data_IF_442787947139
#
_entry.id   IF_442787947139
#
_cell.length_a   1.000
_cell.length_b   1.000
_cell.length_c   1.000
_cell.angle_alpha   90.00
_cell.angle_beta   90.00
_cell.angle_gamma   90.00
#
_symmetry.space_group_name_H-M   'P 1'
#
loop_
_entity.id
_entity.type
_entity.pdbx_description
1 polymer ?
#
# COMPACT_ATOMS: atom_id res chain seq x y z
N UNK A 1 11.13 -6.08 -2.12
CA UNK A 1 9.88 -4.90 -1.84
C UNK A 1 9.10 -5.30 -1.23
N UNK A 2 8.22 -4.46 -0.01
CA UNK A 2 7.27 -4.77 0.43
C UNK A 2 5.88 -4.46 0.02
N UNK A 3 4.98 -5.09 -0.13
CA UNK A 3 3.77 -4.19 -0.23
C UNK A 3 3.05 -4.27 0.87
N UNK A 4 2.56 -2.95 0.86
CA UNK A 4 1.51 -2.90 2.18
C UNK A 4 0.19 -2.59 1.13
N UNK A 5 -0.72 -3.64 1.21
CA UNK A 5 -2.11 -4.09 0.80
C UNK A 5 -3.16 -4.00 2.22
N UNK A 6 -4.16 -3.64 1.81
CA UNK A 6 -6.04 -3.74 2.78
C UNK A 6 -6.98 -2.85 2.54
N UNK A 7 -7.48 -2.93 2.86
CA UNK A 7 -9.05 -2.09 2.85
C UNK A 7 -8.62 -0.29 3.11
N UNK A 8 -9.57 0.11 2.40
CA UNK A 8 -9.53 1.86 3.06
C UNK A 8 -10.26 1.47 4.30
N UNK A 9 -9.31 2.70 4.73
CA UNK A 9 -9.45 3.20 6.83
C UNK A 9 -8.90 2.33 7.18
N UNK A 10 -8.24 0.95 6.98
CA UNK A 10 -7.38 0.23 7.76
C UNK A 10 -6.30 0.68 8.37
N UNK A 11 -5.45 1.71 8.00
CA UNK A 11 -4.49 2.39 8.96
C UNK A 11 -3.06 2.13 7.77
N UNK A 12 -3.26 1.91 7.14
CA UNK A 12 -1.24 1.63 5.91
C UNK A 12 -0.90 2.35 6.01
N UNK A 13 -1.52 3.37 5.67
CA UNK A 13 -0.20 4.87 5.83
C UNK A 13 0.12 5.22 7.10
N UNK A 14 -0.54 5.03 8.45
CA UNK A 14 -0.26 5.05 9.94
C UNK A 14 0.89 4.30 10.16
N UNK A 15 0.69 2.97 9.55
CA UNK A 15 1.41 1.51 10.03
C UNK A 15 2.71 2.04 9.13
N UNK A 16 3.01 2.43 7.54
CA UNK A 16 3.99 2.80 6.84
C UNK A 16 4.85 3.88 7.72
N UNK A 17 4.23 4.82 7.89
CA UNK A 17 4.99 6.11 8.59
C UNK A 17 4.96 5.53 9.87
N UNK A 18 4.94 4.51 10.97
CA UNK A 18 5.20 4.09 11.88
C UNK A 18 6.66 2.88 11.93
N UNK A 19 6.54 2.11 10.95
CA UNK A 19 7.21 1.43 10.45
C UNK A 19 8.99 2.15 9.93
N UNK A 20 8.47 3.06 9.33
CA UNK A 20 9.72 3.84 9.17
C UNK A 20 10.62 4.77 10.16
N UNK A 21 9.82 5.25 10.78
CA UNK A 21 10.34 6.20 12.38
C UNK A 21 11.12 4.77 13.13
N UNK A 22 10.37 3.44 13.36
CA UNK A 22 10.97 1.76 13.86
C UNK A 22 12.16 1.66 13.51
N UNK A 23 12.67 1.81 11.73
CA UNK A 23 13.21 1.30 11.43
C UNK A 23 13.98 2.44 10.21
N UNK A 24 14.67 3.03 10.53
CA UNK A 24 15.40 4.14 9.37
C UNK A 24 15.83 3.96 7.70
N UNK A 25 15.99 2.49 8.07
CA UNK A 25 16.60 1.45 6.98
C UNK A 25 15.22 1.54 5.93
N UNK A 26 14.44 1.26 6.59
CA UNK A 26 13.22 0.69 6.20
C UNK A 26 12.51 2.51 5.11
N UNK A 27 12.49 2.82 3.78
CA UNK A 27 12.45 3.57 2.72
C UNK A 27 10.58 3.36 2.81
N UNK A 28 10.06 4.40 2.28
CA UNK A 28 9.05 4.78 1.44
C UNK A 28 9.18 4.94 0.36
N UNK A 29 8.10 4.35 -0.46
CA UNK A 29 8.17 5.00 -1.88
C UNK A 29 6.83 5.73 -2.09
N UNK A 30 6.67 6.54 -2.56
CA UNK A 30 5.22 7.40 -3.27
C UNK A 30 4.80 6.69 -4.39
N UNK A 31 3.66 6.51 -4.65
CA UNK A 31 3.32 5.82 -5.69
C UNK A 31 2.82 7.46 -6.71
N UNK A 32 3.36 7.28 -8.46
CA UNK A 32 2.38 8.14 -9.68
C UNK A 32 1.07 7.80 -9.30
N UNK A 33 0.16 8.86 -9.06
CA UNK A 33 -1.48 8.56 -9.61
C UNK A 33 -1.76 9.92 -10.22
N UNK A 34 -2.71 9.40 -11.35
CA UNK A 34 -4.10 10.48 -11.84
C UNK A 34 -5.00 10.64 -10.95
N UNK A 35 -4.59 11.32 -9.87
CA UNK A 35 -5.67 11.68 -8.42
C UNK A 35 -5.33 13.00 -8.93
N UNK A 36 -6.21 13.84 -8.83
CA UNK A 36 -6.00 15.48 -8.27
C UNK A 36 -5.46 15.88 -7.10
N UNK A 37 -4.47 16.51 -6.96
CA UNK A 37 -3.54 16.92 -5.63
C UNK A 37 -4.07 17.29 -4.60
N UNK A 38 -5.44 18.08 -4.77
CA UNK A 38 -6.00 18.68 -3.24
C UNK A 38 -7.11 17.40 -3.43
N UNK A 39 -7.17 16.48 -3.59
CA UNK A 39 -8.53 15.29 -3.40
C UNK A 39 -7.87 14.71 -1.82
N UNK A 40 -6.53 14.94 -1.27
CA UNK A 40 -6.21 14.11 -0.03
C UNK A 40 -5.81 12.68 -0.06
N UNK A 41 -5.44 11.85 1.23
CA UNK A 41 -5.41 10.94 1.07
C UNK A 41 -3.97 10.74 1.20
N UNK A 42 -3.25 9.41 1.14
CA UNK A 42 -1.95 9.17 1.36
C UNK A 42 -0.89 10.05 0.57
N UNK A 43 0.60 10.04 1.19
CA UNK A 43 1.51 10.97 0.25
C UNK A 43 1.83 10.03 -1.27
N UNK A 44 0.91 10.89 -2.22
CA UNK A 44 1.40 10.31 -3.46
C UNK A 44 2.03 11.43 -4.43
N UNK A 45 2.48 11.28 -5.61
CA UNK A 45 2.93 12.15 -6.64
C UNK A 45 1.99 11.99 -7.74
N UNK A 46 1.09 13.59 -7.79
CA UNK A 46 -0.08 13.66 -8.85
C UNK A 46 0.67 13.83 -9.99
N UNK A 47 0.26 13.22 -11.16
CA UNK A 47 0.33 13.59 -12.29
C UNK A 47 -1.24 13.66 -13.38
N UNK A 48 -1.08 14.45 -14.45
CA UNK A 48 -2.38 14.28 -15.12
C UNK A 48 -2.41 13.34 -15.78
N UNK A 49 -3.29 12.57 -16.86
CA UNK A 49 -3.66 11.51 -17.52
C UNK A 49 -2.65 11.54 -18.55
N UNK A 50 -2.40 12.94 -19.55
CA UNK A 50 -1.16 12.69 -20.02
C UNK A 50 -0.03 12.85 -19.72
N UNK A 51 0.40 13.49 -18.83
CA UNK A 51 1.54 13.18 -18.31
C UNK A 51 2.24 11.16 -17.86
N UNK A 52 0.94 10.65 -17.14
CA UNK A 52 0.67 9.03 -16.62
C UNK A 52 1.21 8.49 -18.07
N UNK A 53 0.88 8.99 -19.21
CA UNK A 53 0.85 8.42 -20.96
C UNK A 53 2.41 8.15 -21.03
N UNK A 54 3.25 10.12 -21.23
CA UNK A 54 4.04 10.16 -21.77
C UNK A 54 5.22 9.34 -20.55
N UNK A 55 5.29 9.42 -19.39
CA UNK A 55 5.54 8.33 -18.70
C UNK A 55 6.05 6.81 -18.61
N UNK A 56 4.66 6.35 -19.13
CA UNK A 56 4.67 5.03 -19.86
C UNK A 56 5.07 4.65 -20.61
N UNK A 57 4.99 5.65 -22.03
CA UNK A 57 6.21 5.21 -22.76
C UNK A 57 7.30 5.95 -23.03
N UNK A 58 7.85 6.99 -21.70
CA UNK A 58 9.47 6.81 -21.59
C UNK A 58 9.95 5.36 -20.68
N UNK A 59 9.49 4.29 -20.19
CA UNK A 59 9.41 2.96 -19.64
C UNK A 59 9.79 3.98 -17.96
N UNK A 60 9.36 4.52 -17.52
CA UNK A 60 10.16 5.34 -16.35
C UNK A 60 9.31 4.43 -15.06
N UNK A 61 8.08 3.80 -15.72
CA UNK A 61 7.43 2.89 -14.14
C UNK A 61 8.29 1.55 -14.31
N UNK A 62 8.42 0.69 -13.30
CA UNK A 62 9.04 -0.73 -12.87
C UNK A 62 7.15 -1.07 -12.37
N UNK A 63 6.67 -0.80 -12.40
CA UNK A 63 4.90 -1.08 -12.26
C UNK A 63 4.14 -0.28 -12.80
N UNK A 64 2.97 -0.46 -13.50
CA UNK A 64 1.60 0.74 -13.58
C UNK A 64 0.41 -0.18 -13.67
N UNK A 65 -0.63 0.04 -13.32
CA UNK A 65 -1.73 -0.42 -13.25
C UNK A 65 -3.11 0.66 -13.47
N UNK A 66 -4.11 -0.06 -13.75
CA UNK A 66 -5.41 1.04 -13.55
C UNK A 66 -6.32 0.24 -12.08
N UNK A 67 -7.19 1.26 -11.25
CA UNK A 67 -7.71 0.93 -10.31
C UNK A 67 -8.64 2.38 -9.83
N UNK A 68 -10.05 2.08 -9.52
CA UNK A 68 -10.98 3.20 -9.57
C UNK A 68 -11.18 3.95 -10.29
N UNK A 69 -10.75 3.63 -11.57
CA UNK A 69 -10.77 4.88 -12.59
C UNK A 69 -9.65 5.81 -12.71
N UNK A 70 -8.35 5.88 -11.82
CA UNK A 70 -7.15 6.19 -12.18
C UNK A 70 -6.48 5.04 -12.37
N UNK A 71 -4.88 6.11 -12.60
CA UNK A 71 -3.58 5.10 -13.27
C UNK A 71 -2.86 5.07 -11.98
N UNK A 72 -1.87 4.56 -11.37
CA UNK A 72 -1.06 4.28 -10.55
C UNK A 72 0.41 3.47 -11.25
N UNK A 73 1.45 4.14 -10.85
CA UNK A 73 2.79 3.68 -11.12
C UNK A 73 3.57 3.73 -9.96
N UNK A 74 4.47 2.84 -10.14
CA UNK A 74 5.63 2.75 -9.08
C UNK A 74 7.17 2.94 -10.14
N UNK A 75 7.72 4.34 -9.69
CA UNK A 75 9.05 4.72 -10.41
C UNK A 75 9.69 3.76 -10.69
N UNK A 76 10.58 3.21 -11.69
CA UNK A 76 11.89 2.29 -11.33
C UNK A 76 12.99 3.78 -10.25
N UNK A 77 12.84 4.31 -10.04
CA UNK A 77 13.91 4.77 -8.62
C UNK A 77 13.40 3.99 -7.49
N UNK A 78 12.43 3.20 -7.77
CA UNK A 78 12.82 2.58 -6.23
C UNK A 78 14.05 1.65 -5.88
N UNK A 79 14.60 0.96 -7.62
CA UNK A 79 16.11 0.53 -7.52
C UNK A 79 16.85 1.19 -6.30
N UNK A 80 17.42 2.23 -6.68
CA UNK A 80 17.73 3.44 -6.13
C UNK A 80 17.71 3.03 -4.64
N UNK A 81 16.19 3.62 -4.31
CA UNK A 81 15.94 3.00 -2.69
C UNK A 81 16.17 2.01 -2.45
N UNK A 82 16.05 1.17 -3.09
CA UNK A 82 16.36 -0.24 -2.25
C UNK A 82 18.25 -0.62 -2.04
N UNK A 83 19.13 0.23 -2.78
CA UNK A 83 20.05 0.27 -2.69
C UNK A 83 20.68 0.86 -0.90
N UNK A 84 21.46 -0.18 -0.26
CA UNK A 84 21.55 0.29 1.39
C UNK A 84 20.09 0.27 2.32
N UNK A 85 18.68 0.01 1.71
CA UNK A 85 17.37 0.20 2.41
C UNK A 85 17.54 -1.24 2.90
N UNK A 86 16.99 -1.52 4.04
CA UNK A 86 16.46 -3.01 4.80
C UNK A 86 15.04 -3.34 4.13
N UNK A 87 14.70 -2.45 3.32
CA UNK A 87 13.39 -2.62 3.05
C UNK A 87 12.73 -2.06 2.19
N UNK A 88 11.69 -1.59 1.45
CA UNK A 88 11.00 -0.43 0.96
C UNK A 88 9.48 -0.94 0.91
N UNK A 89 9.35 -0.38 1.93
CA UNK A 89 7.32 0.07 1.56
C UNK A 89 6.83 0.77 0.60
N UNK A 90 5.78 -0.30 0.38
CA UNK A 90 4.94 0.68 -1.07
C UNK A 90 3.69 0.12 -0.73
N UNK A 91 2.66 1.28 -0.57
CA UNK A 91 1.05 0.89 -0.50
C UNK A 91 0.50 0.61 -2.06
N UNK A 92 0.19 -1.13 -2.17
CA UNK A 92 -0.61 -1.57 -3.54
C UNK A 92 -1.67 -1.63 -3.26
N UNK A 93 -2.23 -1.96 -5.02
CA UNK A 93 -3.78 -2.44 -4.57
C UNK A 93 -3.58 -4.20 -4.95
N UNK A 94 -4.23 -4.71 -4.68
CA UNK A 94 -4.45 -6.14 -4.51
C UNK A 94 -4.12 -6.84 -6.25
N UNK A 95 -4.93 -6.08 -7.10
CA UNK A 95 -5.03 -5.93 -8.76
C UNK A 95 -3.26 -6.43 -9.59
N UNK A 96 -2.33 -5.36 -8.64
CA UNK A 96 -1.24 -5.62 -9.00
C UNK A 96 -0.31 -6.72 -8.31
N UNK A 97 -0.35 -7.32 -7.52
CA UNK A 97 0.35 -8.02 -5.96
C UNK A 97 1.22 -8.80 -7.30
N UNK A 98 0.74 -9.64 -8.21
CA UNK A 98 1.15 -11.44 -9.10
C UNK A 98 1.91 -10.17 -10.21
N UNK A 99 1.57 -9.13 -10.78
CA UNK A 99 2.97 -8.78 -11.32
C UNK A 99 4.04 -8.11 -10.74
N UNK A 100 4.03 -8.14 -10.02
CA UNK A 100 4.85 -7.71 -8.46
C UNK A 100 5.40 -8.28 -8.29
N UNK A 101 5.04 -9.47 -8.20
CA UNK A 101 6.07 -10.65 -7.56
C UNK A 101 6.87 -10.86 -8.67
N UNK A 102 6.38 -11.05 -10.29
CA UNK A 102 7.29 -11.36 -11.40
C UNK A 102 8.01 -10.05 -11.43
N UNK A 103 7.80 -8.60 -11.02
CA UNK A 103 9.30 -7.65 -10.64
C UNK A 103 9.72 -7.22 -10.14
N UNK A 104 9.68 -8.18 -9.08
CA UNK A 104 10.53 -8.43 -8.06
C UNK A 104 11.05 -9.51 -7.19
N UNK A 105 11.81 -10.02 -7.22
CA UNK A 105 12.65 -11.03 -6.53
C UNK A 105 12.47 -11.24 -4.91
N UNK A 106 12.45 -10.16 -4.63
CA UNK A 106 12.24 -10.38 -2.92
C UNK A 106 11.22 -9.41 -2.60
N UNK A 107 9.68 -9.94 -3.43
CA UNK A 107 8.83 -9.40 -2.96
C UNK A 107 8.01 -9.92 -2.03
N UNK A 108 7.64 -9.34 -0.75
CA UNK A 108 7.00 -9.74 -0.38
C UNK A 108 5.59 -8.49 0.23
N UNK A 109 4.62 -9.21 0.97
CA UNK A 109 3.29 -8.68 1.31
C UNK A 109 2.91 -8.47 2.60
N UNK A 110 2.78 -7.53 3.27
CA UNK A 110 2.01 -7.24 3.93
C UNK A 110 0.22 -6.80 4.27
N UNK A 111 -0.25 -7.92 4.02
CA UNK A 111 -1.81 -7.79 4.44
C UNK A 111 -2.43 -7.12 6.16
N UNK A 112 -2.77 -5.95 5.94
CA UNK A 112 -3.08 -5.30 6.97
C UNK A 112 -4.64 -5.59 7.16
N UNK A 113 -5.36 -6.03 8.36
CA UNK A 113 -6.76 -6.43 8.28
C UNK A 113 -7.29 -5.67 9.93
N UNK A 114 -8.66 -5.52 9.61
CA UNK A 114 -8.89 -4.85 10.63
C UNK A 114 -10.41 -5.59 11.48
N UNK A 115 -10.81 -5.16 12.15
CA UNK A 115 -12.20 -5.88 12.66
C UNK A 115 -12.67 -4.75 11.68
N UNK A 116 -14.22 -5.59 11.68
CA UNK A 116 -15.34 -4.80 10.61
C UNK A 116 -16.04 -3.90 11.06
N UNK A 117 -16.19 -3.27 12.90
CA UNK A 117 -16.53 -2.71 13.66
C UNK A 117 -15.33 -1.36 13.29
N UNK A 118 -14.71 -2.09 13.94
CA UNK A 118 -13.33 -0.76 13.70
C UNK A 118 -13.21 -0.06 12.71
N UNK A 119 -13.02 -0.91 11.43
CA UNK A 119 -13.15 -0.12 10.02
C UNK A 119 -14.48 0.58 9.92
N UNK A 120 -15.77 0.48 10.02
CA UNK A 120 -16.98 1.09 10.02
C UNK A 120 -16.69 2.15 10.99
N UNK A 121 -16.41 2.21 12.37
CA UNK A 121 -15.57 3.61 12.70
C UNK A 121 -15.00 4.21 12.51
N UNK A 122 -13.83 3.97 11.61
CA UNK A 122 -12.94 4.77 11.36
C UNK A 122 -13.62 5.62 10.09
N UNK A 123 -14.23 4.92 9.32
CA UNK A 123 -14.61 5.29 7.94
C UNK A 123 -15.90 6.59 8.45
N UNK A 124 -16.36 6.54 9.38
CA UNK A 124 -17.80 7.26 9.39
C UNK A 124 -17.07 8.40 10.31
N UNK A 125 -15.67 8.33 11.04
CA UNK A 125 -15.22 9.28 12.22
C UNK A 125 -14.56 10.21 10.51
N UNK A 126 -13.85 9.84 9.10
CA UNK A 126 -12.95 10.75 8.55
C UNK A 126 -14.30 11.25 8.01
N UNK A 127 -15.62 11.22 7.52
CA UNK A 127 -16.52 12.04 7.24
C UNK A 127 -16.65 12.25 5.65
N UNK A 128 -16.12 11.43 4.77
CA UNK A 128 -15.92 11.62 3.48
C UNK A 128 -17.02 10.82 2.77
N UNK A 129 -17.29 9.75 3.58
CA UNK A 129 -18.35 8.93 3.00
C UNK A 129 -19.78 9.07 3.61
N UNK A 130 -20.96 8.96 2.99
CA UNK A 130 -22.08 8.73 2.87
C UNK A 130 -22.18 6.88 3.53
N UNK A 131 -23.10 6.62 4.22
CA UNK A 131 -23.77 5.10 4.56
C UNK A 131 -23.29 4.46 4.29
N UNK A 132 -24.24 4.82 2.60
CA UNK A 132 -23.83 3.18 1.07
C UNK A 132 -22.23 3.01 1.20
N UNK A 133 -21.51 4.34 0.78
CA UNK A 133 -20.09 3.72 0.41
C UNK A 133 -19.45 3.46 1.10
N UNK A 134 -19.60 3.46 2.87
CA UNK A 134 -19.04 2.92 3.70
C UNK A 134 -19.50 1.57 3.67
N UNK A 135 -20.53 0.84 3.24
CA UNK A 135 -21.20 -0.06 3.48
C UNK A 135 -20.62 -0.97 1.90
N UNK A 136 -20.63 -0.19 1.03
CA UNK A 136 -19.68 -0.40 -0.37
C UNK A 136 -18.30 -0.58 0.32
N UNK A 137 -17.52 -0.08 0.68
CA UNK A 137 -16.34 -0.06 1.08
C UNK A 137 -16.34 -1.62 2.28
N UNK A 138 -16.73 -1.76 3.22
CA UNK A 138 -16.66 -2.90 3.77
C UNK A 138 -17.04 -3.92 3.28
N UNK A 139 -17.82 -3.91 2.21
CA UNK A 139 -17.95 -5.75 1.10
C UNK A 139 -16.89 -5.72 0.78
N UNK A 140 -15.99 -4.67 0.31
CA UNK A 140 -15.01 -4.99 -0.79
C UNK A 140 -13.37 -5.24 0.50
N UNK A 141 -13.58 -4.91 1.69
CA UNK A 141 -12.93 -5.14 2.96
C UNK A 141 -12.26 -6.79 2.96
N UNK A 142 -13.68 -7.63 2.90
CA UNK A 142 -13.28 -9.27 3.06
C UNK A 142 -12.85 -10.16 1.55
N UNK A 143 -12.95 -9.42 0.57
CA UNK A 143 -12.07 -10.04 -0.93
C UNK A 143 -10.92 -10.59 -0.86
N UNK A 144 -10.14 -11.86 -1.14
CA UNK A 144 -8.93 -12.29 -0.62
C UNK A 144 -8.36 -11.75 -1.16
N UNK A 145 -6.72 -11.88 -1.21
CA UNK A 145 -5.55 -11.46 -1.93
C UNK A 145 -6.00 -12.27 -3.24
N UNK A 146 -5.16 -12.45 -3.98
CA UNK A 146 -5.41 -13.36 -5.33
C UNK A 146 -4.29 -13.96 -5.41
N UNK A 147 -4.86 -15.81 -5.49
CA UNK A 147 -3.72 -16.57 -5.62
C UNK A 147 -2.74 -16.53 -6.17
N UNK A 148 -1.45 -17.40 -5.33
CA UNK A 148 -0.54 -17.85 -6.18
C UNK A 148 0.77 -16.67 -5.48
N UNK A 149 0.25 -16.04 -4.40
CA UNK A 149 1.48 -15.03 -3.75
C UNK A 149 2.19 -15.69 -2.81
N UNK A 150 3.13 -15.78 -3.31
CA UNK A 150 4.45 -16.53 -2.25
C UNK A 150 4.45 -16.03 -0.88
N UNK A 151 4.62 -14.35 -0.80
CA UNK A 151 5.39 -14.20 1.04
C UNK A 151 4.50 -13.45 1.27
N UNK A 152 3.42 -13.77 2.03
CA UNK A 152 1.64 -12.98 2.61
C UNK A 152 1.91 -13.16 4.17
N UNK A 153 1.99 -11.53 4.81
CA UNK A 153 1.73 -11.84 5.98
C UNK A 153 0.83 -11.10 6.40
N UNK A 154 -0.29 -11.53 7.34
CA UNK A 154 -1.32 -10.85 8.28
C UNK A 154 -0.76 -9.96 9.29
N UNK A 155 -1.35 -8.56 9.31
CA UNK A 155 -1.50 -8.06 10.31
C UNK A 155 -2.20 -6.84 10.82
N UNK A 156 -3.14 -7.51 12.10
CA UNK A 156 -4.28 -7.13 12.17
C UNK A 156 -3.85 -5.59 13.47
N UNK A 157 -4.60 -4.65 12.45
CA UNK A 157 -4.80 -3.23 13.15
C UNK A 157 -5.68 -2.61 13.75
N UNK A 158 -6.03 -3.92 14.48
CA UNK A 158 -7.66 -3.39 15.21
C UNK A 158 -7.64 -3.19 16.37
N UNK A 159 -6.35 -3.36 17.30
CA UNK A 159 -6.18 -2.72 18.14
C UNK A 159 -5.30 -1.33 18.04
N UNK A 160 -4.32 -0.94 18.96
CA UNK A 160 -3.35 0.20 19.14
C UNK A 160 -2.48 -0.10 18.18
N UNK A 161 -2.51 1.48 17.27
CA UNK A 161 -1.46 1.32 16.16
C UNK A 161 -0.17 0.67 16.51
N UNK A 162 0.70 0.89 17.26
CA UNK A 162 1.92 0.59 18.32
C UNK A 162 1.99 -0.55 17.91
N UNK A 163 0.71 -1.57 18.49
CA UNK A 163 0.82 -3.05 18.90
C UNK A 163 1.00 -3.76 16.70
N UNK A 164 0.65 -2.91 16.32
CA UNK A 164 0.56 -3.79 14.64
C UNK A 164 1.96 -3.05 14.02
N UNK A 165 2.40 -1.97 14.50
CA UNK A 165 3.38 -1.62 13.83
C UNK A 165 4.70 -2.83 14.39
N UNK A 166 4.92 -2.53 16.12
CA UNK A 166 5.37 -4.01 16.54
C UNK A 166 5.53 -5.26 15.97
N UNK A 167 4.48 -5.95 15.54
CA UNK A 167 4.24 -7.27 14.50
C UNK A 167 4.45 -6.77 13.33
N UNK A 168 4.58 -5.52 12.37
CA UNK A 168 4.97 -5.92 11.11
C UNK A 168 6.57 -5.88 11.44
N UNK A 169 7.05 -5.31 12.39
CA UNK A 169 8.16 -5.24 12.36
C UNK A 169 9.35 -6.45 12.51
N UNK A 170 8.69 -7.19 13.58
CA UNK A 170 9.06 -8.62 13.47
C UNK A 170 9.09 -9.53 12.76
N UNK A 171 8.15 -9.39 11.56
CA UNK A 171 7.72 -10.28 10.64
C UNK A 171 8.67 -9.52 9.29
N UNK A 172 9.12 -8.39 9.34
CA UNK A 172 9.99 -7.42 8.33
C UNK A 172 11.65 -8.05 9.14
N UNK A 173 11.75 -8.24 10.55
CA UNK A 173 13.16 -9.01 10.77
C UNK A 173 13.63 -10.21 10.69
N UNK A 174 12.83 -11.26 10.93
CA UNK A 174 12.33 -12.57 10.84
C UNK A 174 13.28 -12.81 9.43
N UNK A 175 12.52 -12.31 8.16
CA UNK A 175 12.77 -12.84 6.68
C UNK A 175 14.15 -11.86 6.21
N UNK A 176 14.64 -11.82 7.33
CA UNK A 176 16.09 -10.75 7.17
C UNK A 176 17.32 -12.16 7.40
N UNK A 177 16.99 -12.73 8.46
CA UNK A 177 18.01 -14.08 9.65
C UNK A 177 18.40 -14.99 8.42
#
# INVERSE_FOLDING_TARGET
MIAVVGPSGVGKDSLMSGLAVADPRLRSMRRVITRAPDAGGEDYQPVSEAEFEALVAADVFALHWRAHGLRYGISRDIEALRLGASGVLVNLSRAVLLQAQEVFDDFRVISVTADPKVLAARLATRGREDPEEVQRRLSRAGLALPEGLQQVYKVDNSGALSAAIVAAQAIIQAERA
#
